data_IF_333702767590
#
_entry.id   IF_333702767590
#
_cell.length_a   1.000
_cell.length_b   1.000
_cell.length_c   1.000
_cell.angle_alpha   90.00
_cell.angle_beta   90.00
_cell.angle_gamma   90.00
#
_symmetry.space_group_name_H-M   'P 1'
#
loop_
_entity.id
_entity.type
_entity.pdbx_description
1 polymer ?
#
# COMPACT_ATOMS: atom_id res chain seq x y z
N UNK A 1 -12.45 5.37 7.05
CA UNK A 1 -13.54 6.29 8.19
C UNK A 1 -14.53 6.49 7.53
N UNK A 2 -15.39 6.87 8.91
CA UNK A 2 -16.64 6.66 8.36
C UNK A 2 -17.54 7.89 7.12
N UNK A 3 -16.68 8.91 7.41
CA UNK A 3 -16.74 9.78 6.30
C UNK A 3 -16.72 8.66 4.52
N UNK A 4 -15.73 8.27 4.25
CA UNK A 4 -15.36 7.71 3.59
C UNK A 4 -16.93 6.17 3.41
N UNK A 5 -17.17 5.77 4.20
CA UNK A 5 -18.17 5.25 4.26
C UNK A 5 -19.73 5.82 3.61
N UNK A 6 -19.93 6.89 3.99
CA UNK A 6 -21.00 7.99 3.52
C UNK A 6 -21.13 8.59 2.33
N UNK A 7 -19.67 8.97 1.68
CA UNK A 7 -19.39 8.78 -0.01
C UNK A 7 -19.69 7.56 -0.55
N UNK A 8 -19.05 6.44 0.23
CA UNK A 8 -19.46 5.22 -0.94
C UNK A 8 -20.77 5.02 -1.25
N UNK A 9 -21.95 5.36 0.22
CA UNK A 9 -23.36 5.06 0.15
C UNK A 9 -23.94 6.29 -0.75
N UNK A 10 -23.51 7.18 -1.33
CA UNK A 10 -24.09 8.30 -1.77
C UNK A 10 -24.85 9.11 -0.89
N UNK A 11 -24.36 9.47 0.29
CA UNK A 11 -25.09 9.93 1.55
C UNK A 11 -25.61 11.48 0.70
N UNK A 12 -26.49 12.08 1.42
CA UNK A 12 -26.67 13.55 0.73
C UNK A 12 -25.54 14.48 1.56
N UNK A 13 -25.84 15.84 1.00
CA UNK A 13 -25.12 16.99 1.11
C UNK A 13 -25.45 17.77 3.29
N UNK A 14 -26.53 16.91 3.62
CA UNK A 14 -27.26 17.77 4.49
C UNK A 14 -26.89 16.04 5.89
N UNK A 15 -26.10 14.97 5.44
CA UNK A 15 -25.49 13.98 5.91
C UNK A 15 -24.26 14.05 5.99
N UNK A 16 -23.71 14.97 5.31
CA UNK A 16 -21.69 15.10 5.50
C UNK A 16 -21.78 16.22 6.37
N UNK A 17 -22.97 17.27 6.47
CA UNK A 17 -22.85 18.48 7.30
C UNK A 17 -23.18 17.88 9.17
N UNK A 18 -24.40 17.02 9.01
CA UNK A 18 -24.60 16.36 10.43
C UNK A 18 -23.72 15.65 10.58
N UNK A 19 -22.61 14.93 10.20
CA UNK A 19 -21.30 14.40 10.27
C UNK A 19 -20.19 14.93 11.05
N UNK A 20 -20.03 16.07 10.39
CA UNK A 20 -19.29 17.23 10.76
C UNK A 20 -19.61 17.84 11.94
N UNK A 21 -20.80 18.30 12.07
CA UNK A 21 -21.65 19.04 13.20
C UNK A 21 -21.15 17.68 14.67
N UNK A 22 -21.13 16.27 14.73
CA UNK A 22 -21.26 15.32 15.54
C UNK A 22 -19.87 14.99 15.87
N UNK A 23 -19.09 15.15 14.83
CA UNK A 23 -17.32 14.43 14.76
C UNK A 23 -16.29 15.63 15.03
N UNK A 24 -16.69 16.88 15.08
CA UNK A 24 -15.98 18.04 15.04
C UNK A 24 -15.29 18.25 13.77
N UNK A 25 -14.98 16.71 12.73
CA UNK A 25 -14.36 16.61 12.16
C UNK A 25 -14.67 17.52 10.64
N UNK A 26 -14.09 18.69 10.29
CA UNK A 26 -13.86 19.38 8.73
C UNK A 26 -13.17 18.89 8.06
N UNK A 27 -13.56 18.43 6.57
CA UNK A 27 -12.52 17.74 6.14
C UNK A 27 -11.57 18.92 5.65
N UNK A 28 -10.29 19.08 5.82
CA UNK A 28 -9.09 19.89 5.55
C UNK A 28 -9.59 20.03 3.69
N UNK A 29 -9.92 21.15 3.05
CA UNK A 29 -9.84 20.84 1.84
C UNK A 29 -7.95 21.42 1.56
N UNK A 30 -7.76 20.13 2.28
CA UNK A 30 -6.44 19.44 1.41
C UNK A 30 -6.22 19.78 -0.18
N UNK A 31 -5.59 20.61 -0.29
CA UNK A 31 -5.39 21.35 -1.83
C UNK A 31 -5.48 19.83 -2.12
N UNK A 32 -6.12 19.73 -3.95
CA UNK A 32 -6.63 18.96 -4.44
C UNK A 32 -5.10 18.53 -4.91
N UNK A 33 -4.33 17.82 -4.58
CA UNK A 33 -2.95 17.11 -5.36
C UNK A 33 -3.32 16.12 -5.83
N UNK A 34 -3.32 16.52 -7.22
CA UNK A 34 -3.32 15.63 -8.28
C UNK A 34 -2.17 14.68 -8.74
N UNK A 35 -2.61 13.55 -8.16
CA UNK A 35 -2.05 12.10 -7.81
C UNK A 35 -2.08 11.57 -9.44
N UNK A 36 -1.17 11.65 -10.18
CA UNK A 36 -1.26 10.95 -11.22
C UNK A 36 -1.94 9.58 -10.79
N UNK A 37 -3.78 9.76 -11.76
CA UNK A 37 -4.34 8.49 -11.70
C UNK A 37 -3.97 7.31 -11.85
N UNK A 38 -3.51 6.46 -10.97
CA UNK A 38 -2.93 5.15 -11.03
C UNK A 38 -4.18 3.79 -10.08
N UNK A 39 -4.04 3.17 -11.58
CA UNK A 39 -4.90 2.00 -11.46
C UNK A 39 -4.38 0.88 -11.40
N UNK A 40 -4.99 -0.03 -11.11
CA UNK A 40 -4.07 -1.45 -11.16
C UNK A 40 -3.98 -2.09 -12.07
N UNK A 41 -2.93 -3.08 -12.55
CA UNK A 41 -3.26 -3.48 -14.22
C UNK A 41 -4.74 -4.12 -14.96
N UNK A 42 -5.00 -4.28 -15.73
CA UNK A 42 -6.27 -4.60 -16.64
C UNK A 42 -6.43 -6.15 -16.41
N UNK A 43 -5.26 -7.09 -16.40
CA UNK A 43 -5.65 -8.09 -16.15
C UNK A 43 -5.21 -8.43 -14.60
N UNK A 44 -5.22 -7.79 -13.78
CA UNK A 44 -5.45 -8.05 -11.97
C UNK A 44 -6.69 -8.55 -11.99
N UNK A 45 -5.92 -9.35 -11.25
CA UNK A 45 -7.05 -10.93 -10.58
C UNK A 45 -6.85 -10.96 -9.04
N UNK A 46 -7.69 -10.34 -8.21
CA UNK A 46 -7.44 -10.97 -6.88
C UNK A 46 -7.69 -12.35 -6.61
N UNK A 47 -6.64 -12.44 -5.63
CA UNK A 47 -6.66 -14.05 -5.02
C UNK A 47 -8.59 -14.26 -4.73
N UNK A 48 -9.10 -13.39 -4.23
CA UNK A 48 -10.64 -13.74 -3.60
C UNK A 48 -11.78 -14.21 -5.00
N UNK A 49 -11.36 -13.36 -5.98
CA UNK A 49 -12.27 -13.87 -7.46
C UNK A 49 -11.51 -14.97 -8.11
N UNK A 50 -11.08 -15.41 -8.34
CA UNK A 50 -9.81 -16.37 -8.91
C UNK A 50 -10.66 -18.34 -8.87
N UNK A 51 -10.55 -18.61 -9.81
CA UNK A 51 -11.03 -20.11 -9.80
C UNK A 51 -9.75 -20.80 -9.48
N UNK A 52 -9.53 -21.25 -8.79
CA UNK A 52 -8.82 -22.24 -8.18
C UNK A 52 -8.55 -23.66 -8.85
N UNK A 53 -8.87 -23.62 -10.02
CA UNK A 53 -8.65 -24.17 -10.85
C UNK A 53 -7.59 -23.89 -12.11
N UNK A 54 -7.05 -22.45 -12.10
CA UNK A 54 -5.84 -22.07 -12.38
C UNK A 54 -4.42 -22.62 -12.61
N UNK A 55 -3.66 -23.10 -12.77
CA UNK A 55 -2.52 -23.38 -12.56
C UNK A 55 -1.42 -22.63 -11.84
N UNK A 56 -1.67 -20.96 -12.65
CA UNK A 56 -1.01 -19.83 -12.63
C UNK A 56 -1.55 -19.08 -11.28
N UNK A 57 -2.76 -19.77 -10.49
CA UNK A 57 -2.82 -19.20 -9.06
C UNK A 57 -2.31 -19.63 -7.78
N UNK A 58 -2.00 -21.13 -8.40
CA UNK A 58 -1.23 -21.85 -7.34
C UNK A 58 0.60 -21.45 -7.19
N UNK A 59 1.04 -21.46 -8.71
CA UNK A 59 2.04 -20.81 -8.80
C UNK A 59 2.14 -19.66 -7.37
N UNK A 60 1.48 -18.87 -8.19
CA UNK A 60 1.52 -17.17 -7.15
C UNK A 60 1.22 -17.21 -5.89
N UNK A 61 -0.09 -18.03 -5.73
CA UNK A 61 -0.24 -18.58 -4.25
C UNK A 61 0.95 -19.33 -3.25
N UNK A 62 1.43 -20.36 -4.14
CA UNK A 62 3.01 -21.03 -3.71
C UNK A 62 4.02 -19.73 -3.20
N UNK A 63 4.47 -18.83 -4.61
CA UNK A 63 5.51 -17.85 -4.11
C UNK A 63 5.30 -16.97 -2.73
N UNK A 64 4.13 -16.46 -2.10
CA UNK A 64 3.24 -15.56 -1.25
C UNK A 64 3.91 -16.30 -0.16
N UNK A 65 3.56 -18.17 -0.34
CA UNK A 65 3.85 -18.92 1.56
C UNK A 65 5.23 -18.75 1.51
N UNK A 66 5.89 -18.82 0.34
CA UNK A 66 7.32 -18.73 0.50
C UNK A 66 7.88 -17.85 1.16
N UNK A 67 7.16 -16.56 0.98
CA UNK A 67 7.34 -15.00 1.26
C UNK A 67 6.74 -15.24 2.81
N UNK A 68 6.39 -16.09 3.07
CA UNK A 68 5.85 -16.13 4.92
C UNK A 68 4.45 -15.20 4.85
N UNK A 69 3.57 -15.06 3.67
CA UNK A 69 2.63 -13.96 3.28
C UNK A 69 1.22 -15.02 3.45
N UNK A 70 0.38 -14.54 4.90
CA UNK A 70 -0.42 -15.36 5.18
C UNK A 70 -1.72 -15.35 4.02
N UNK A 71 -3.04 -15.76 4.73
CA UNK A 71 -4.41 -15.27 3.88
C UNK A 71 -4.74 -14.64 4.44
N UNK A 72 -4.84 -13.87 5.75
CA UNK A 72 -5.32 -12.74 5.47
C UNK A 72 -4.17 -11.04 5.56
N UNK A 73 -2.89 -11.85 5.01
CA UNK A 73 -2.29 -10.29 4.22
C UNK A 73 -2.49 -10.53 2.65
N UNK A 74 -2.96 -11.73 2.20
CA UNK A 74 -3.47 -11.69 0.76
C UNK A 74 -5.07 -10.71 1.22
N UNK A 75 -5.86 -10.98 1.65
CA UNK A 75 -7.31 -10.31 1.82
C UNK A 75 -6.85 -8.63 2.46
N UNK A 76 -6.49 -8.79 3.23
CA UNK A 76 -5.87 -7.44 3.81
C UNK A 76 -5.75 -5.81 3.03
N UNK A 77 -4.54 -6.80 2.17
CA UNK A 77 -3.60 -5.60 1.33
C UNK A 77 -4.22 -6.07 -0.18
N UNK A 78 -5.38 -6.74 -0.57
CA UNK A 78 -6.31 -7.02 -1.85
C UNK A 78 -4.98 -7.64 -2.64
N UNK A 79 -4.23 -8.56 -2.11
CA UNK A 79 -2.75 -9.19 -3.19
C UNK A 79 -3.19 -9.85 -4.46
N UNK A 80 -3.03 -9.73 -5.52
CA UNK A 80 -3.61 -10.82 -6.76
C UNK A 80 -2.37 -10.73 -7.38
N UNK A 81 -2.62 -11.54 -8.73
CA UNK A 81 -1.39 -11.23 -9.94
C UNK A 81 -2.19 -11.32 -10.92
N UNK A 82 -0.94 -11.43 -11.91
CA UNK A 82 -1.05 -10.79 -13.68
C UNK A 82 -0.98 -12.34 -14.27
N UNK A 83 -1.39 -13.05 -14.94
CA UNK A 83 -1.17 -14.04 -16.01
C UNK A 83 -0.46 -13.05 -17.11
N UNK A 84 -0.93 -12.49 -17.82
CA UNK A 84 -1.08 -12.02 -19.37
C UNK A 84 -0.54 -10.27 -18.99
N UNK A 85 -0.31 -9.32 -19.87
CA UNK A 85 0.06 -8.04 -20.06
C UNK A 85 1.16 -7.83 -19.75
N UNK A 86 1.69 -6.50 -19.69
CA UNK A 86 2.58 -5.74 -18.85
C UNK A 86 3.25 -6.33 -17.49
N UNK A 87 2.20 -7.29 -16.31
CA UNK A 87 3.08 -7.29 -15.18
C UNK A 87 2.73 -8.77 -15.48
N UNK A 88 2.73 -9.63 -17.13
CA UNK A 88 2.32 -11.26 -17.22
C UNK A 88 3.71 -12.07 -15.77
N UNK A 89 2.89 -12.85 -14.97
CA UNK A 89 3.50 -13.68 -14.06
C UNK A 89 4.23 -12.68 -13.23
N UNK A 90 3.27 -11.86 -12.29
CA UNK A 90 3.64 -11.46 -11.04
C UNK A 90 2.58 -11.39 -10.54
N UNK A 91 2.95 -11.43 -8.79
CA UNK A 91 2.30 -11.11 -7.88
C UNK A 91 1.88 -9.64 -7.93
N UNK A 92 0.96 -9.42 -7.45
CA UNK A 92 0.66 -7.56 -7.83
C UNK A 92 0.45 -7.52 -5.89
N UNK A 93 0.76 -6.41 -5.31
CA UNK A 93 0.81 -6.12 -3.88
C UNK A 93 0.41 -4.79 -4.02
N UNK A 94 -0.65 -4.19 -4.05
CA UNK A 94 -1.56 -2.68 -4.07
C UNK A 94 -1.06 -1.95 -2.69
N UNK A 95 -0.54 -0.36 -2.67
CA UNK A 95 -0.64 0.33 -1.58
C UNK A 95 -2.27 1.37 -1.83
N UNK A 96 -2.67 1.65 -0.53
CA UNK A 96 -3.53 2.52 -0.74
C UNK A 96 -3.35 3.45 0.38
N UNK A 97 -3.66 4.55 0.43
CA UNK A 97 -3.38 5.66 1.05
C UNK A 97 -4.96 5.99 2.25
N UNK A 98 -4.38 7.04 3.24
CA UNK A 98 -5.60 6.98 4.43
C UNK A 98 -7.79 6.78 4.02
N UNK A 99 -7.34 7.54 2.53
CA UNK A 99 -8.82 7.35 2.00
C UNK A 99 -9.29 6.22 1.70
N UNK A 100 -8.18 5.31 1.56
CA UNK A 100 -8.24 3.87 0.86
C UNK A 100 -8.56 4.01 -1.20
N UNK A 101 -7.70 5.06 -1.26
CA UNK A 101 -7.20 5.52 -2.69
C UNK A 101 -6.03 4.72 -3.09
N UNK A 102 -6.15 4.17 -4.48
CA UNK A 102 -4.77 3.24 -4.82
C UNK A 102 -3.73 4.58 -4.96
N UNK A 103 -2.38 4.07 -4.65
CA UNK A 103 -1.16 5.43 -4.55
C UNK A 103 -0.12 4.47 -5.05
N UNK A 104 -0.18 3.18 -4.82
CA UNK A 104 1.03 2.55 -5.78
C UNK A 104 1.15 1.05 -5.43
N UNK A 105 1.49 0.57 -6.19
CA UNK A 105 1.39 -0.80 -6.32
C UNK A 105 3.00 -1.74 -6.28
N UNK A 106 3.46 -2.84 -6.30
CA UNK A 106 4.56 -3.58 -6.18
C UNK A 106 4.17 -4.95 -7.32
N UNK A 107 4.73 -5.14 -8.30
CA UNK A 107 4.85 -6.31 -9.34
C UNK A 107 6.20 -7.06 -8.82
N UNK A 108 6.03 -8.51 -8.77
CA UNK A 108 6.94 -9.22 -7.95
C UNK A 108 7.03 -10.64 -9.43
N UNK A 109 7.65 -11.39 -10.02
CA UNK A 109 7.98 -11.87 -10.16
C UNK A 109 8.18 -13.26 -9.76
N UNK A 110 6.52 -13.96 -10.03
CA UNK A 110 6.67 -15.56 -9.17
C UNK A 110 7.23 -16.57 -9.64
N UNK A 111 7.90 -16.96 -11.29
CA UNK A 111 8.86 -17.47 -11.28
C UNK A 111 10.76 -16.62 -11.01
N UNK A 112 11.11 -17.98 -11.04
CA UNK A 112 12.88 -17.58 -10.91
C UNK A 112 13.61 -17.01 -11.88
N UNK A 113 13.46 -17.64 -13.25
CA UNK A 113 13.94 -17.64 -14.18
C UNK A 113 13.57 -16.30 -14.82
N UNK A 114 12.43 -15.62 -14.60
CA UNK A 114 12.24 -14.21 -14.78
C UNK A 114 13.16 -12.87 -15.06
N UNK A 115 13.01 -12.63 -16.92
CA UNK A 115 14.20 -11.21 -16.82
C UNK A 115 13.85 -10.00 -15.87
N UNK A 116 12.88 -10.00 -15.36
CA UNK A 116 12.32 -8.91 -14.81
C UNK A 116 11.71 -9.46 -13.41
N UNK A 117 12.47 -9.40 -12.34
CA UNK A 117 12.36 -9.84 -11.21
C UNK A 117 11.12 -9.12 -10.19
N UNK A 118 11.19 -7.44 -10.47
CA UNK A 118 10.25 -6.26 -10.28
C UNK A 118 10.23 -5.73 -11.26
N UNK A 119 8.74 -5.16 -11.13
CA UNK A 119 8.21 -3.94 -11.98
C UNK A 119 7.34 -3.08 -11.35
N UNK A 120 7.42 -2.01 -10.94
CA UNK A 120 6.84 -0.55 -10.56
C UNK A 120 6.30 0.23 -11.41
N UNK A 121 4.98 0.70 -11.25
CA UNK A 121 4.28 1.65 -12.02
C UNK A 121 5.48 3.16 -11.91
N UNK A 122 5.36 3.66 -13.44
CA UNK A 122 6.19 5.13 -13.39
C UNK A 122 5.19 6.05 -12.37
N UNK A 123 5.00 5.78 -11.38
CA UNK A 123 4.60 7.45 -10.68
C UNK A 123 5.37 7.68 -9.39
N UNK A 124 5.34 8.89 -8.83
CA UNK A 124 5.84 9.13 -7.90
C UNK A 124 5.53 8.42 -6.32
N UNK A 125 7.50 8.16 -6.01
CA UNK A 125 7.07 7.73 -4.87
C UNK A 125 7.02 7.92 -3.50
N UNK A 126 6.32 9.21 -3.54
CA UNK A 126 6.71 10.38 -2.40
C UNK A 126 5.06 10.56 -1.89
N UNK A 127 4.96 8.89 -1.23
CA UNK A 127 3.64 8.59 -0.93
C UNK A 127 3.84 8.25 0.49
N UNK A 128 2.27 7.95 1.18
CA UNK A 128 2.40 6.91 2.45
C UNK A 128 2.37 5.60 2.42
N UNK A 129 2.87 4.50 2.18
CA UNK A 129 2.51 3.29 1.63
C UNK A 129 2.29 2.81 2.66
N UNK A 130 1.32 1.79 1.95
CA UNK A 130 0.12 1.01 3.07
C UNK A 130 -0.35 2.30 4.31
N UNK A 131 -0.57 3.44 3.34
CA UNK A 131 -1.53 4.45 4.38
C UNK A 131 -2.87 4.27 4.75
N UNK A 132 -3.34 3.54 4.52
CA UNK A 132 -4.62 3.12 4.60
C UNK A 132 -4.57 2.37 6.14
N UNK A 133 -3.37 1.23 6.67
CA UNK A 133 -3.21 0.43 7.31
C UNK A 133 -2.47 1.25 8.36
N UNK A 134 -2.07 2.43 8.76
CA UNK A 134 -1.42 2.83 9.32
C UNK A 134 -2.36 3.82 10.80
N UNK A 135 -1.81 3.23 11.69
CA UNK A 135 -2.34 3.85 13.19
C UNK A 135 -1.34 5.52 13.13
N UNK A 136 -1.57 6.19 13.42
CA UNK A 136 -0.61 7.31 13.86
C UNK A 136 -0.34 7.45 15.57
N UNK A 137 -1.33 6.53 16.11
CA UNK A 137 -1.13 7.01 17.58
C UNK A 137 -0.33 6.12 18.24
N UNK A 138 0.34 4.82 17.45
CA UNK A 138 1.21 3.42 17.26
C UNK A 138 2.48 3.76 17.04
N UNK A 139 3.32 3.15 17.53
CA UNK A 139 4.78 3.57 17.03
C UNK A 139 4.84 2.81 15.59
N UNK A 140 5.50 3.41 14.46
CA UNK A 140 5.72 3.33 13.00
C UNK A 140 6.92 2.44 12.81
N UNK A 141 6.63 1.58 11.72
CA UNK A 141 8.06 1.04 11.43
C UNK A 141 8.07 1.07 9.73
N UNK A 142 9.62 1.93 9.47
CA UNK A 142 9.73 2.09 8.11
C UNK A 142 10.49 1.14 7.50
N UNK A 143 10.45 0.46 6.05
CA UNK A 143 11.09 -0.28 6.03
C UNK A 143 11.45 -0.01 4.38
N UNK A 144 12.07 -0.97 3.72
CA UNK A 144 12.61 -0.77 1.95
C UNK A 144 11.56 -1.20 1.53
N UNK A 145 10.71 -2.47 1.35
CA UNK A 145 9.72 -3.28 0.98
C UNK A 145 8.96 -3.76 1.23
N UNK A 146 7.57 -3.88 0.20
CA UNK A 146 6.83 -4.69 0.59
C UNK A 146 6.78 -5.73 1.29
N UNK A 147 7.24 -6.64 1.34
CA UNK A 147 7.23 -7.69 1.91
C UNK A 147 8.28 -7.98 3.20
N UNK A 148 8.72 -6.60 3.32
CA UNK A 148 9.04 -6.46 4.47
C UNK A 148 8.35 -5.77 5.40
N UNK A 149 7.39 -4.85 5.74
CA UNK A 149 6.18 -4.17 5.72
C UNK A 149 5.38 -5.85 6.06
N UNK A 150 4.83 -6.41 5.07
CA UNK A 150 4.14 -7.60 5.24
C UNK A 150 4.76 -8.32 6.45
N UNK A 151 6.28 -8.86 6.92
CA UNK A 151 6.33 -9.58 7.56
C UNK A 151 6.55 -9.16 9.06
N UNK A 152 6.59 -7.25 8.99
CA UNK A 152 6.14 -6.72 10.26
C UNK A 152 5.16 -6.71 11.05
N UNK A 153 4.01 -6.93 10.19
CA UNK A 153 2.44 -7.18 10.11
C UNK A 153 1.95 -5.87 10.45
N UNK A 154 2.22 -5.11 11.29
CA UNK A 154 1.79 -4.13 12.28
C UNK A 154 2.32 -2.52 11.79
N UNK A 155 1.92 -1.15 11.39
CA UNK A 155 2.01 -0.16 11.57
C UNK A 155 3.54 0.07 10.74
N UNK A 156 3.91 -1.14 9.19
CA UNK A 156 4.87 -0.81 8.37
C UNK A 156 4.56 0.21 7.45
N UNK A 157 5.23 1.00 7.40
CA UNK A 157 5.56 1.77 5.93
C UNK A 157 6.91 1.38 5.04
N UNK A 158 6.04 0.67 4.20
CA UNK A 158 7.18 0.31 2.97
C UNK A 158 7.33 1.62 2.07
N UNK A 159 8.99 1.99 2.04
CA UNK A 159 9.15 3.10 1.24
C UNK A 159 9.61 2.83 -0.16
N UNK A 160 9.39 1.58 -1.07
CA UNK A 160 9.39 1.08 -2.39
C UNK A 160 10.84 1.63 -2.89
N UNK A 161 11.65 2.37 -1.72
CA UNK A 161 12.80 2.21 -2.40
C UNK A 161 13.96 2.93 -0.63
N UNK A 162 14.88 3.28 -1.04
CA UNK A 162 16.13 3.75 0.32
C UNK A 162 16.05 5.17 0.68
N UNK A 163 15.38 5.49 0.58
CA UNK A 163 15.16 7.34 0.61
C UNK A 163 13.36 7.49 1.47
N UNK A 164 13.58 8.02 2.48
CA UNK A 164 12.73 8.74 3.28
C UNK A 164 12.20 10.23 2.72
N UNK A 165 10.73 10.19 2.17
CA UNK A 165 10.40 11.46 1.27
C UNK A 165 9.78 12.14 1.77
N UNK A 166 9.47 13.23 1.88
CA UNK A 166 8.90 14.31 2.40
C UNK A 166 7.50 14.41 2.37
N UNK A 167 6.73 13.35 2.02
CA UNK A 167 5.06 13.33 2.46
C UNK A 167 5.28 12.72 3.63
N UNK A 168 5.94 11.49 3.51
CA UNK A 168 6.36 10.72 5.06
C UNK A 168 6.56 11.71 5.94
N UNK A 169 7.68 12.29 6.04
CA UNK A 169 8.21 13.39 7.04
C UNK A 169 6.88 14.50 7.55
N UNK A 170 6.51 14.77 6.64
CA UNK A 170 5.63 16.11 7.33
C UNK A 170 4.12 15.08 7.79
N UNK A 171 3.72 14.23 7.03
CA UNK A 171 3.22 12.86 8.03
C UNK A 171 3.13 12.81 9.77
N UNK A 172 4.90 12.79 10.02
CA UNK A 172 5.11 12.00 11.20
C UNK A 172 5.41 13.28 11.65
N UNK A 173 5.17 14.34 11.47
CA UNK A 173 5.14 15.78 12.40
C UNK A 173 3.70 15.77 12.40
N UNK A 174 2.74 15.86 11.38
CA UNK A 174 1.86 16.29 11.86
C UNK A 174 0.81 15.66 12.64
N UNK A 175 1.12 14.28 12.95
CA UNK A 175 0.41 13.08 13.95
C UNK A 175 1.26 12.90 14.55
N UNK A 176 2.41 13.91 15.17
CA UNK A 176 3.12 13.89 16.61
C UNK A 176 3.71 12.50 17.20
N UNK A 177 3.96 11.76 15.83
CA UNK A 177 4.36 10.55 16.19
C UNK A 177 5.90 10.33 17.12
N UNK A 178 6.10 10.01 18.09
CA UNK A 178 6.51 10.04 19.15
C UNK A 178 7.84 8.50 18.52
N UNK A 179 7.34 7.96 18.60
CA UNK A 179 8.73 6.64 18.04
C UNK A 179 8.76 6.17 17.05
N UNK A 180 9.76 5.64 16.09
CA UNK A 180 10.02 5.56 14.48
C UNK A 180 10.77 4.17 14.72
N UNK A 181 10.66 3.21 14.42
CA UNK A 181 11.48 2.09 13.77
C UNK A 181 11.92 2.13 12.31
N UNK A 182 13.45 2.00 12.41
CA UNK A 182 13.63 1.88 10.93
C UNK A 182 14.68 0.17 11.23
N UNK A 183 13.48 -0.26 9.80
CA UNK A 183 14.59 -1.30 9.63
C UNK A 183 14.39 -1.71 7.70
N UNK A 184 15.96 -1.04 7.67
CA UNK A 184 16.14 -0.43 6.60
C UNK A 184 17.38 -1.73 6.09
N UNK A 185 17.69 -2.37 4.95
CA UNK A 185 18.73 -3.14 4.61
C UNK A 185 19.75 -2.10 5.16
N UNK A 186 20.99 -2.64 5.18
CA UNK A 186 22.23 -2.25 6.04
C UNK A 186 22.53 -1.18 4.78
N UNK A 187 22.69 -0.92 3.64
CA UNK A 187 23.28 -0.67 2.79
C UNK A 187 22.30 0.62 2.57
N UNK A 188 21.05 0.84 3.01
CA UNK A 188 20.10 1.60 3.07
C UNK A 188 19.87 2.51 4.21
N UNK A 189 20.61 2.03 5.23
CA UNK A 189 20.52 2.79 6.63
C UNK A 189 21.29 4.40 6.65
N UNK A 190 22.44 4.01 6.18
CA UNK A 190 23.31 5.36 5.98
C UNK A 190 22.53 6.63 4.89
N UNK A 191 21.95 6.02 4.04
CA UNK A 191 21.45 7.07 3.06
C UNK A 191 19.98 7.71 3.93
N UNK A 192 19.04 6.65 4.37
CA UNK A 192 18.44 7.43 4.98
C UNK A 192 18.35 7.98 6.30
N UNK A 193 19.65 8.10 6.80
CA UNK A 193 20.20 8.50 8.31
C UNK A 193 20.80 10.22 7.65
N UNK A 194 20.66 10.27 6.49
CA UNK A 194 21.48 11.70 5.65
C UNK A 194 20.25 12.78 5.07
N UNK A 195 18.93 12.02 5.16
CA UNK A 195 17.93 12.56 4.29
C UNK A 195 16.94 13.25 5.28
#
# INVERSE_FOLDING_TARGET
SIYHLFKKLKASQMHFEKLTQFTGYTPSVAATKSYDTISLPEEFKSFIHVDSSNPEFWNALGYLKKRGVSREDILRYNIGFCETGPYSKMVIIPSYDQDGILNFFTGRSYYNDSTFKHKNPKVSKDIIGFGLYVDWNYPITVVEGVFDALAVKRNAIPLFGKIVLENLKKAVVQNNVTHINIALDRDAREKALQS
#
